data_IF_907083258699
#
_entry.id   IF_907083258699
#
_cell.length_a   1.000
_cell.length_b   1.000
_cell.length_c   1.000
_cell.angle_alpha   90.00
_cell.angle_beta   90.00
_cell.angle_gamma   90.00
#
_symmetry.space_group_name_H-M   'P 1'
#
loop_
_entity.id
_entity.type
_entity.pdbx_description
1 polymer ?
#
# COMPACT_ATOMS: atom_id res chain seq x y z
N UNK A 1 -12.71 -17.38 6.44
CA UNK A 1 -11.37 -17.06 6.81
C UNK A 1 -11.83 -15.97 7.12
N UNK A 2 -10.67 -15.22 8.44
CA UNK A 2 -10.40 -13.79 8.65
C UNK A 2 -9.43 -13.24 7.82
N UNK A 3 -10.13 -12.77 6.73
CA UNK A 3 -9.02 -11.80 5.76
C UNK A 3 -7.99 -11.58 6.36
N UNK A 4 -6.04 -11.50 5.92
CA UNK A 4 -5.35 -10.95 6.45
C UNK A 4 -4.73 -11.25 7.83
N UNK A 5 -5.35 -12.58 8.56
CA UNK A 5 -4.90 -13.00 9.89
C UNK A 5 -3.29 -13.39 9.96
N UNK A 6 -3.25 -14.23 8.40
CA UNK A 6 -1.59 -14.58 8.19
C UNK A 6 -0.95 -14.02 6.90
N UNK A 7 -0.75 -12.55 6.96
CA UNK A 7 -0.29 -11.74 6.11
C UNK A 7 1.00 -11.64 6.47
N UNK A 8 2.15 -11.81 5.88
CA UNK A 8 3.09 -11.41 6.51
C UNK A 8 3.93 -9.90 6.27
N UNK A 9 3.94 -9.26 7.80
CA UNK A 9 4.40 -8.25 7.45
C UNK A 9 5.85 -7.74 7.19
N UNK A 10 5.37 -6.87 6.09
CA UNK A 10 6.78 -6.14 5.52
C UNK A 10 7.25 -5.14 6.47
N UNK A 11 8.66 -5.27 6.24
CA UNK A 11 9.50 -4.28 7.03
C UNK A 11 10.82 -3.45 6.61
N UNK A 12 10.66 -1.98 6.68
CA UNK A 12 11.73 -1.34 5.79
C UNK A 12 12.29 -1.33 6.76
N UNK A 13 13.36 -0.05 6.50
CA UNK A 13 13.93 0.70 7.58
C UNK A 13 13.70 1.41 8.64
N UNK A 14 12.11 2.53 7.84
CA UNK A 14 11.70 3.42 8.62
C UNK A 14 10.26 3.01 9.14
N UNK A 15 9.53 2.34 8.53
CA UNK A 15 8.33 1.53 8.36
C UNK A 15 7.87 -0.04 8.42
N UNK A 16 6.65 -0.01 8.92
CA UNK A 16 6.03 -1.40 8.65
C UNK A 16 4.45 -1.59 7.84
N UNK A 17 5.06 -2.26 6.99
CA UNK A 17 3.31 -2.44 6.07
C UNK A 17 2.41 -3.52 6.71
N UNK A 18 1.33 -3.16 7.35
CA UNK A 18 1.09 -4.02 8.09
C UNK A 18 -0.92 -4.55 7.60
N UNK A 19 -1.00 -5.74 7.68
CA UNK A 19 -1.76 -5.83 6.80
C UNK A 19 -3.13 -5.38 7.32
N UNK A 20 -4.36 -4.48 6.37
CA UNK A 20 -5.41 -4.06 6.73
C UNK A 20 -6.13 -5.12 6.48
N UNK A 21 -7.06 -5.27 8.11
CA UNK A 21 -7.60 -6.56 8.32
C UNK A 21 -9.16 -6.02 8.04
N UNK A 22 -10.33 -6.93 7.77
CA UNK A 22 -11.70 -6.31 8.03
C UNK A 22 -12.06 -5.57 9.38
N UNK A 23 -11.44 -6.23 10.46
CA UNK A 23 -11.91 -5.39 11.63
C UNK A 23 -11.52 -3.93 11.55
N UNK A 24 -9.84 -4.09 11.42
CA UNK A 24 -9.21 -2.59 11.34
C UNK A 24 -10.13 -1.61 10.48
N UNK A 25 -10.23 -2.21 9.20
CA UNK A 25 -11.26 -0.89 8.15
C UNK A 25 -12.65 -1.62 8.87
N UNK A 26 -13.68 -1.77 9.40
CA UNK A 26 -15.21 -2.18 9.98
C UNK A 26 -14.77 -0.64 11.13
N UNK A 27 -13.77 -0.77 11.83
CA UNK A 27 -13.75 0.41 13.47
C UNK A 27 -13.41 1.94 12.20
N UNK A 28 -12.47 1.70 11.21
CA UNK A 28 -12.33 3.10 10.64
C UNK A 28 -13.73 3.50 9.88
N UNK A 29 -14.34 2.90 9.17
CA UNK A 29 -15.70 3.07 8.68
C UNK A 29 -16.65 3.72 9.68
N UNK A 30 -16.75 2.62 10.81
CA UNK A 30 -17.66 3.35 11.84
C UNK A 30 -16.98 4.44 12.31
N UNK A 31 -16.00 4.94 12.21
CA UNK A 31 -15.11 5.96 12.80
C UNK A 31 -14.30 5.87 14.32
N UNK A 32 -14.40 4.74 14.87
CA UNK A 32 -13.82 4.20 16.33
C UNK A 32 -12.48 4.28 15.99
N UNK A 33 -11.85 5.37 15.84
CA UNK A 33 -10.43 5.09 16.19
C UNK A 33 -9.31 4.63 17.21
N UNK A 34 -10.63 4.49 18.28
CA UNK A 34 -10.12 3.42 19.37
C UNK A 34 -9.62 2.11 19.03
N UNK A 35 -10.77 1.65 18.85
CA UNK A 35 -10.90 0.01 17.85
C UNK A 35 -9.88 0.26 17.15
N UNK A 36 -10.03 0.61 15.98
CA UNK A 36 -8.60 0.81 14.56
C UNK A 36 -7.18 0.91 15.34
N UNK A 37 -6.62 1.51 16.06
CA UNK A 37 -5.66 1.35 16.70
C UNK A 37 -5.20 0.70 17.46
N UNK A 38 -6.24 -0.31 18.75
CA UNK A 38 -6.24 -1.63 19.07
C UNK A 38 -5.62 -2.55 17.98
N UNK A 39 -6.30 -2.72 17.28
CA UNK A 39 -6.46 -4.12 16.13
C UNK A 39 -4.47 -3.58 15.36
N UNK A 40 -4.32 -2.36 14.93
CA UNK A 40 -3.24 -1.99 14.23
C UNK A 40 -2.20 -2.13 15.27
N UNK A 41 -2.36 -2.18 16.66
CA UNK A 41 -1.13 -1.58 17.50
C UNK A 41 -0.13 -0.66 17.55
N UNK A 42 -1.01 0.33 16.77
CA UNK A 42 -0.57 1.84 16.59
C UNK A 42 -1.59 3.10 16.71
N UNK A 43 -1.23 4.07 16.86
CA UNK A 43 -2.03 5.39 16.50
C UNK A 43 -2.28 5.62 15.33
N UNK A 44 -3.70 5.60 15.54
CA UNK A 44 -4.44 6.47 14.16
C UNK A 44 -5.16 7.54 14.35
N UNK A 45 -5.14 8.12 13.37
CA UNK A 45 -5.05 9.59 13.35
C UNK A 45 -6.70 9.95 12.70
N UNK A 46 -7.50 10.78 12.53
CA UNK A 46 -8.93 11.35 12.25
C UNK A 46 -8.58 10.84 10.42
N UNK A 47 -7.41 11.41 9.41
CA UNK A 47 -7.16 11.36 8.36
C UNK A 47 -7.11 10.36 8.34
N UNK A 48 -7.27 9.29 8.23
CA UNK A 48 -7.71 7.44 7.96
C UNK A 48 -9.19 7.56 7.73
N UNK A 49 -10.01 8.11 8.64
CA UNK A 49 -11.55 7.93 8.41
C UNK A 49 -12.55 8.99 7.31
N UNK A 50 -11.48 10.09 7.11
CA UNK A 50 -12.18 11.12 6.38
C UNK A 50 -12.97 10.65 5.07
N UNK A 51 -11.90 9.62 4.58
CA UNK A 51 -12.36 9.28 2.95
C UNK A 51 -12.28 7.55 3.02
N UNK A 52 -13.59 6.81 3.83
CA UNK A 52 -13.68 5.57 4.14
C UNK A 52 -14.22 4.98 2.86
N UNK A 53 -14.28 5.40 1.25
CA UNK A 53 -14.42 5.00 0.45
C UNK A 53 -13.46 4.48 -0.38
N UNK A 54 -12.16 5.30 0.24
CA UNK A 54 -11.04 4.30 -0.06
C UNK A 54 -10.29 2.94 -0.03
N UNK A 55 -10.76 3.22 1.51
CA UNK A 55 -10.39 1.95 2.08
C UNK A 55 -11.25 0.76 2.07
N UNK A 56 -12.51 1.09 1.89
CA UNK A 56 -13.54 0.37 1.04
C UNK A 56 -13.29 -0.52 -0.05
N UNK A 57 -12.50 0.42 -1.09
CA UNK A 57 -12.11 -0.26 -2.04
C UNK A 57 -10.71 -1.09 -2.00
N UNK A 58 -9.75 -0.45 -0.87
CA UNK A 58 -8.88 -1.57 -0.96
C UNK A 58 -9.37 -3.02 -0.07
N UNK A 59 -9.87 -2.85 0.70
CA UNK A 59 -10.88 -3.60 1.29
C UNK A 59 -11.61 -4.64 0.08
N UNK A 60 -11.92 -4.26 -0.70
CA UNK A 60 -13.05 -5.15 -1.83
C UNK A 60 -12.00 -5.46 -2.46
N UNK A 61 -10.55 -4.82 -2.92
CA UNK A 61 -9.69 -5.06 -3.74
C UNK A 61 -8.80 -6.29 -3.27
N UNK A 62 -8.62 -6.38 -2.04
CA UNK A 62 -7.76 -7.21 -1.27
C UNK A 62 -8.89 -8.68 -1.53
N UNK A 63 -10.03 -8.53 -1.22
CA UNK A 63 -11.04 -10.09 -0.92
C UNK A 63 -11.02 -10.85 -2.16
N UNK A 64 -11.48 -9.52 -3.10
CA UNK A 64 -11.30 -10.34 -4.70
C UNK A 64 -9.94 -10.50 -5.05
N UNK A 65 -8.63 -10.03 -4.81
CA UNK A 65 -7.61 -10.51 -5.21
C UNK A 65 -7.40 -12.24 -4.41
N UNK A 66 -8.08 -12.14 -3.00
CA UNK A 66 -7.50 -13.01 -2.19
C UNK A 66 -8.64 -14.68 -2.76
N UNK A 67 -10.07 -14.14 -3.09
CA UNK A 67 -10.82 -15.20 -3.93
C UNK A 67 -9.59 -16.04 -4.98
N UNK A 68 -8.48 -15.30 -5.26
CA UNK A 68 -8.17 -16.01 -6.60
C UNK A 68 -6.34 -16.11 -6.21
N UNK A 69 -6.15 -16.61 -4.61
CA UNK A 69 -5.02 -16.67 -4.23
C UNK A 69 -3.68 -15.14 -3.87
N UNK A 70 -4.50 -14.41 -4.33
CA UNK A 70 -3.66 -13.37 -3.89
C UNK A 70 -4.19 -12.04 -2.57
N UNK A 71 -3.77 -12.42 -1.71
CA UNK A 71 -3.89 -12.42 -0.56
C UNK A 71 -2.96 -11.54 -0.14
N UNK A 72 -3.27 -10.42 1.05
CA UNK A 72 -2.45 -9.65 1.47
C UNK A 72 -1.71 -8.44 0.59
N UNK A 73 -2.39 -8.22 -0.18
CA UNK A 73 -2.64 -6.62 -0.79
C UNK A 73 -2.90 -5.55 -0.63
N UNK A 74 -3.80 -5.32 0.60
CA UNK A 74 -3.76 -3.76 1.26
C UNK A 74 -3.18 -3.83 2.74
N UNK A 75 -2.75 -2.76 2.75
CA UNK A 75 -1.53 -2.60 3.91
C UNK A 75 -2.02 -1.13 4.47
N UNK A 76 -1.46 -1.08 5.97
CA UNK A 76 -1.26 0.10 6.13
C UNK A 76 0.07 0.66 6.44
N UNK A 77 0.00 1.91 6.23
CA UNK A 77 1.89 2.36 6.31
C UNK A 77 1.63 2.72 7.54
N UNK A 78 2.79 2.03 8.30
CA UNK A 78 2.63 2.42 10.33
C UNK A 78 4.66 2.62 10.31
N UNK A 79 4.57 4.40 11.19
CA UNK A 79 6.13 4.43 11.05
C UNK A 79 6.32 3.75 12.47
N UNK A 80 7.69 2.80 12.22
CA UNK A 80 8.00 1.82 12.92
C UNK A 80 8.77 2.14 14.21
N UNK A 81 8.87 3.39 14.54
CA UNK A 81 9.46 3.57 15.84
C UNK A 81 8.33 4.00 16.96
N UNK A 82 8.88 3.96 18.47
CA UNK A 82 7.91 4.85 19.20
C UNK A 82 7.38 6.25 19.14
N UNK A 83 6.38 6.65 19.15
CA UNK A 83 5.06 5.76 19.13
C UNK A 83 4.94 5.42 17.87
N UNK A 84 4.70 4.42 17.29
CA UNK A 84 4.16 3.94 16.42
C UNK A 84 2.77 4.33 16.15
N UNK A 85 2.90 5.13 14.58
CA UNK A 85 1.82 5.85 14.40
C UNK A 85 1.15 5.78 12.67
N UNK A 86 0.19 4.55 12.82
CA UNK A 86 -0.49 5.01 10.68
C UNK A 86 -0.46 6.15 10.12
N UNK A 87 0.07 6.38 9.17
CA UNK A 87 0.60 7.39 8.37
C UNK A 87 0.43 7.20 6.45
N UNK A 88 -0.60 6.05 6.51
CA UNK A 88 -1.22 5.93 5.15
C UNK A 88 -1.46 4.75 4.85
N UNK A 89 -1.82 4.32 3.68
CA UNK A 89 -2.24 2.93 3.18
C UNK A 89 -1.93 2.89 1.85
N UNK A 90 -1.35 1.45 1.60
CA UNK A 90 -0.57 0.96 0.08
C UNK A 90 -1.08 -0.27 -0.55
N UNK A 91 -1.90 -0.71 -1.69
CA UNK A 91 -1.76 -1.77 -1.64
C UNK A 91 -2.33 -1.90 -3.29
N UNK A 92 -2.87 -2.76 -3.82
CA UNK A 92 -2.76 -3.42 -5.14
C UNK A 92 -4.58 -3.45 -5.62
N UNK A 93 -4.59 -3.05 -6.47
CA UNK A 93 -6.46 -2.46 -6.62
C UNK A 93 -6.86 -4.06 -7.42
N UNK A 94 -6.21 -5.31 -7.24
CA UNK A 94 -6.96 -6.60 -7.67
C UNK A 94 -5.95 -7.18 -7.99
N UNK A 95 -6.07 -8.28 -8.92
CA UNK A 95 -5.32 -9.29 -9.63
C UNK A 95 -4.52 -8.64 -10.70
N UNK A 96 -3.29 -9.76 -11.04
CA UNK A 96 -3.02 -8.86 -12.19
C UNK A 96 -4.18 -8.77 -13.57
N UNK A 97 -3.60 -7.75 -14.08
CA UNK A 97 -4.23 -7.75 -15.57
C UNK A 97 -3.84 -8.37 -16.68
N UNK A 98 -4.33 -8.41 -18.08
CA UNK A 98 -4.52 -9.20 -18.48
C UNK A 98 -3.00 -9.46 -19.68
N UNK A 99 -1.96 -8.48 -19.12
CA UNK A 99 -0.70 -8.17 -19.66
C UNK A 99 0.26 -8.88 -18.13
N UNK A 100 -0.55 -9.06 -17.71
CA UNK A 100 0.48 -9.76 -16.26
C UNK A 100 0.86 -8.34 -15.34
N UNK A 101 0.11 -7.04 -15.19
CA UNK A 101 0.94 -5.85 -14.38
C UNK A 101 -0.35 -5.96 -13.23
N UNK A 102 0.39 -5.46 -11.72
CA UNK A 102 -0.59 -5.35 -10.43
C UNK A 102 -0.38 -3.77 -10.68
N UNK A 103 -1.08 -3.27 -10.70
CA UNK A 103 -2.12 -1.81 -10.19
C UNK A 103 -1.83 -1.04 -8.71
N UNK A 104 -0.63 -0.67 -8.55
CA UNK A 104 -0.58 -0.08 -6.83
C UNK A 104 -1.28 1.08 -7.06
N UNK A 105 -2.02 1.41 -5.52
CA UNK A 105 -2.06 2.36 -5.10
C UNK A 105 -1.26 2.80 -3.89
N UNK A 106 -0.58 4.23 -3.44
CA UNK A 106 0.04 4.36 -2.32
C UNK A 106 -1.00 5.69 -1.80
N UNK A 107 -0.85 6.51 -0.39
CA UNK A 107 -1.56 7.37 0.22
C UNK A 107 -0.93 7.45 1.29
N UNK A 108 -0.40 8.44 1.34
CA UNK A 108 0.33 9.02 2.28
C UNK A 108 -0.39 10.50 3.22
N UNK A 109 -0.75 10.12 4.62
CA UNK A 109 -0.87 11.67 5.05
C UNK A 109 -0.48 13.00 4.90
N UNK A 110 -0.77 14.08 4.31
CA UNK A 110 -0.13 15.68 3.80
C UNK A 110 0.88 15.83 5.09
N UNK A 111 0.89 15.74 6.35
CA UNK A 111 1.79 16.11 7.05
C UNK A 111 2.89 14.78 7.24
N UNK A 112 3.37 13.99 6.95
CA UNK A 112 3.88 12.88 6.37
C UNK A 112 4.85 12.86 4.63
N UNK A 113 4.25 14.14 4.38
CA UNK A 113 4.40 13.58 2.26
C UNK A 113 5.95 14.02 2.69
N UNK A 114 7.25 14.02 1.40
CA UNK A 114 7.73 14.84 1.04
C UNK A 114 9.13 14.40 2.02
N UNK A 115 9.29 13.28 2.33
CA UNK A 115 9.69 12.39 3.27
C UNK A 115 10.12 11.18 2.64
N UNK A 116 10.26 10.74 1.65
CA UNK A 116 9.92 9.64 0.56
C UNK A 116 9.33 8.31 1.06
N UNK A 117 8.61 8.39 1.81
CA UNK A 117 7.57 7.28 2.86
C UNK A 117 7.06 6.82 1.89
N UNK A 118 6.25 7.28 1.04
CA UNK A 118 5.89 6.63 -0.23
C UNK A 118 6.59 5.95 -1.19
N UNK A 119 7.49 6.34 -1.65
CA UNK A 119 8.49 5.25 -2.30
C UNK A 119 9.30 4.15 -1.70
N UNK A 120 9.75 4.45 -0.40
CA UNK A 120 9.54 3.49 0.32
C UNK A 120 8.75 2.17 0.69
N UNK A 121 7.57 2.84 0.50
CA UNK A 121 6.41 1.57 0.85
C UNK A 121 6.21 0.50 -0.49
N UNK A 122 6.29 1.62 -1.09
CA UNK A 122 6.26 1.14 -2.70
C UNK A 122 7.17 0.37 -3.40
N UNK A 123 8.60 0.19 -3.12
CA UNK A 123 9.55 -0.36 -3.17
C UNK A 123 9.60 -1.88 -2.35
N UNK A 124 9.20 -1.70 -1.08
CA UNK A 124 9.10 -2.47 -0.18
C UNK A 124 8.09 -3.72 -1.17
N UNK A 125 6.71 -2.63 -0.98
CA UNK A 125 5.59 -3.98 -1.24
C UNK A 125 5.95 -4.69 -3.12
N UNK A 126 6.52 -4.03 -3.26
CA UNK A 126 7.27 -4.50 -5.20
C UNK A 126 7.31 -5.41 -5.04
N UNK A 127 8.66 -5.48 -4.40
CA UNK A 127 9.69 -6.75 -3.65
C UNK A 127 8.97 -7.74 -3.27
N UNK A 128 7.99 -7.54 -1.75
CA UNK A 128 7.52 -8.62 -1.10
C UNK A 128 6.73 -9.46 -2.80
N UNK A 129 5.69 -8.85 -3.46
CA UNK A 129 4.92 -9.07 -4.26
C UNK A 129 5.82 -9.67 -5.68
N UNK A 130 7.04 -9.37 -6.17
CA UNK A 130 8.08 -9.97 -6.54
C UNK A 130 8.23 -11.25 -6.58
N UNK A 131 8.93 -11.19 -4.80
CA UNK A 131 9.28 -12.61 -4.14
C UNK A 131 7.99 -13.45 -3.94
N UNK A 132 7.03 -12.90 -3.73
CA UNK A 132 5.89 -14.24 -3.16
C UNK A 132 5.06 -14.73 -4.65
N UNK A 133 4.60 -14.09 -5.70
CA UNK A 133 4.21 -14.21 -7.01
C UNK A 133 5.09 -14.57 -8.23
N UNK A 134 6.13 -14.04 -8.52
CA UNK A 134 6.75 -13.46 -9.31
C UNK A 134 6.37 -12.60 -10.32
N UNK A 135 5.70 -11.80 -9.79
CA UNK A 135 4.73 -10.36 -10.62
C UNK A 135 6.21 -9.85 -10.58
N UNK A 136 6.37 -9.37 -12.17
CA UNK A 136 7.79 -8.48 -11.94
C UNK A 136 6.77 -7.30 -13.18
N UNK A 137 5.84 -6.71 -13.24
CA UNK A 137 5.29 -5.77 -13.85
C UNK A 137 4.18 -5.39 -13.33
N UNK A 138 4.16 -3.83 -12.93
CA UNK A 138 3.47 -2.90 -12.09
C UNK A 138 3.13 -1.59 -12.43
N UNK A 139 1.98 -1.42 -12.58
CA UNK A 139 0.95 0.07 -13.08
C UNK A 139 1.11 1.00 -11.66
N UNK A 140 1.60 2.41 -12.08
CA UNK A 140 1.49 3.12 -10.68
C UNK A 140 0.67 4.52 -10.81
N UNK A 141 -0.91 4.73 -10.77
CA UNK A 141 -1.02 5.60 -10.78
C UNK A 141 -0.56 6.95 -9.88
N UNK A 142 -0.15 7.83 -10.68
CA UNK A 142 0.23 9.05 -9.93
C UNK A 142 0.06 10.40 -10.28
N UNK A 143 -0.94 11.09 -9.81
CA UNK A 143 -1.02 12.60 -9.85
C UNK A 143 -0.10 13.14 -10.67
N UNK A 144 -0.58 14.44 -11.84
CA UNK A 144 0.61 14.92 -12.78
C UNK A 144 0.32 16.07 -12.64
N UNK A 145 0.80 17.37 -11.87
CA UNK A 145 0.63 18.81 -12.25
C UNK A 145 0.51 19.04 -13.67
N UNK A 146 0.81 18.36 -14.97
CA UNK A 146 0.70 18.84 -16.07
C UNK A 146 -0.53 17.95 -16.73
N UNK A 147 -1.46 17.64 -16.23
CA UNK A 147 -2.54 17.46 -16.34
C UNK A 147 -3.68 17.79 -15.53
N UNK A 148 -4.70 18.59 -15.88
CA UNK A 148 -5.62 19.23 -14.23
C UNK A 148 -6.46 18.08 -13.86
N UNK A 149 -6.16 17.57 -12.74
CA UNK A 149 -6.57 16.68 -11.83
C UNK A 149 -6.56 15.28 -12.99
N UNK A 150 -5.91 14.89 -13.68
CA UNK A 150 -5.40 13.68 -14.20
C UNK A 150 -4.47 12.68 -13.52
N UNK A 151 -4.84 11.65 -13.29
CA UNK A 151 -3.41 10.43 -13.01
C UNK A 151 -2.74 9.83 -14.36
N UNK A 152 -1.20 10.54 -13.94
CA UNK A 152 -0.39 9.50 -15.41
C UNK A 152 0.07 8.28 -14.87
N UNK A 153 -0.28 6.92 -15.59
CA UNK A 153 0.30 5.95 -15.12
C UNK A 153 1.63 5.49 -15.36
N UNK A 154 2.69 5.26 -14.44
CA UNK A 154 4.03 5.07 -14.76
C UNK A 154 3.65 3.54 -14.70
N UNK A 155 4.59 2.61 -15.71
CA UNK A 155 4.73 1.39 -15.81
C UNK A 155 6.14 1.17 -15.26
N UNK A 156 5.96 -0.14 -14.02
CA UNK A 156 7.85 -0.60 -13.88
C UNK A 156 7.68 -1.73 -14.00
N UNK A 157 9.03 -1.78 -14.16
CA UNK A 157 9.32 -3.15 -14.44
C UNK A 157 10.87 -3.75 -13.45
N UNK A 158 10.03 -5.06 -12.62
CA UNK A 158 11.84 -5.51 -11.88
C UNK A 158 12.02 -6.60 -12.35
N UNK A 159 13.93 -7.16 -12.87
CA UNK A 159 13.85 -7.58 -13.21
C UNK A 159 14.52 -9.41 -12.07
N UNK A 160 14.18 -10.46 -12.71
CA UNK A 160 14.28 -11.36 -11.31
C UNK A 160 15.60 -11.84 -11.17
N UNK A 161 16.50 -10.97 -11.13
CA UNK A 161 17.78 -12.06 -11.15
C UNK A 161 18.90 -11.26 -10.37
N UNK A 162 18.72 -9.70 -9.22
CA UNK A 162 19.02 -9.42 -8.22
C UNK A 162 18.68 -9.11 -7.19
N UNK A 163 18.96 -9.57 -6.29
CA UNK A 163 18.38 -10.28 -4.91
C UNK A 163 19.11 -9.01 -4.00
N UNK A 164 20.07 -8.00 -4.49
CA UNK A 164 20.42 -7.01 -4.30
C UNK A 164 19.51 -5.66 -4.44
N UNK A 165 18.37 -5.17 -4.43
CA UNK A 165 17.55 -4.47 -4.57
C UNK A 165 17.31 -4.11 -6.14
N UNK A 166 16.29 -4.78 -6.38
CA UNK A 166 15.94 -5.18 -7.87
C UNK A 166 16.11 -3.17 -8.04
N UNK A 167 16.63 -2.94 -9.15
CA UNK A 167 16.66 -1.35 -9.67
C UNK A 167 15.15 -1.14 -10.01
N UNK A 168 14.32 -0.46 -9.31
CA UNK A 168 12.92 -0.47 -9.87
C UNK A 168 12.83 1.22 -10.54
N UNK A 169 13.54 0.70 -12.00
CA UNK A 169 13.41 2.38 -12.67
C UNK A 169 12.00 2.32 -12.74
N UNK A 170 11.68 3.95 -12.57
CA UNK A 170 10.50 4.20 -12.91
C UNK A 170 9.79 5.09 -11.44
N UNK A 171 10.05 4.42 -10.16
CA UNK A 171 10.17 5.13 -8.82
C UNK A 171 10.63 6.82 -8.46
N UNK A 172 11.37 6.70 -9.10
CA UNK A 172 11.88 8.56 -9.18
C UNK A 172 11.05 9.61 -9.67
N UNK A 173 9.86 9.39 -10.39
CA UNK A 173 8.87 9.78 -10.82
C UNK A 173 7.97 10.07 -9.67
N UNK A 174 7.81 9.06 -8.39
CA UNK A 174 6.81 9.61 -6.99
C UNK A 174 7.90 10.23 -6.74
N UNK A 175 9.34 10.74 -6.66
CA UNK A 175 9.55 12.02 -5.84
C UNK A 175 9.07 12.94 -5.98
N UNK A 176 8.97 13.66 -6.93
CA UNK A 176 8.30 14.80 -7.59
C UNK A 176 6.32 14.93 -7.37
N UNK A 177 6.19 14.01 -6.71
CA UNK A 177 4.36 13.75 -5.83
C UNK A 177 4.26 14.14 -4.35
N UNK A 178 5.67 13.65 -4.03
CA UNK A 178 5.71 14.12 -2.49
C UNK A 178 5.77 15.13 -2.09
#
# INVERSE_FOLDING_TARGET
MPWGADVELVRTHRLELAALTGPFADALVAGDLGAAAAELGASVGRWHATDPSHLVQLRLAAEAAAAVGFDGFARVVVLAGPPRRAIGSIGFHGPPDDRGRLELGCRIHPAHRGRGYGVEAATALIDWATARFGITRFLLAVPSRRVAHGLVPIEIETDRGDRRGAGIHGLAAMVEWE
#
